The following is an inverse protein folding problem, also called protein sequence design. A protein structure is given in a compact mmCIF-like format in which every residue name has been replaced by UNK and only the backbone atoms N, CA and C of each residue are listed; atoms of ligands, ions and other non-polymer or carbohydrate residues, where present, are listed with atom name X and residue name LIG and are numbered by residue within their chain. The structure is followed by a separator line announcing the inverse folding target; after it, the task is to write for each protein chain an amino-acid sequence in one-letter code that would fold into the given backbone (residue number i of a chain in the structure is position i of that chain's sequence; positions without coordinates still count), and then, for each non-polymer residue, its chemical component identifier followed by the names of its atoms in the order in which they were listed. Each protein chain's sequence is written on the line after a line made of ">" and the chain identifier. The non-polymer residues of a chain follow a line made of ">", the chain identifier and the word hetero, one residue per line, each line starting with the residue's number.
data_IF_795227604798
#
_entry.id   IF_795227604798
#
_cell.length_a   1.000
_cell.length_b   1.000
_cell.length_c   1.000
_cell.angle_alpha   90.00
_cell.angle_beta   90.00
_cell.angle_gamma   90.00
#
_symmetry.space_group_name_H-M   'P 1'
#
loop_
_entity.id
_entity.type
_entity.pdbx_description
1 polymer ?
#
# COMPACT_ATOMS: atom_id res chain seq x y z
N UNK A 1 38.53 37.79 -54.10
CA UNK A 1 38.35 38.55 -52.91
C UNK A 1 37.53 37.67 -51.60
N UNK A 2 38.96 38.34 -50.69
CA UNK A 2 39.30 37.18 -49.30
C UNK A 2 38.73 37.98 -48.33
N UNK A 3 37.40 37.71 -47.97
CA UNK A 3 37.14 38.66 -46.59
C UNK A 3 37.82 37.99 -45.42
N UNK A 4 37.96 39.46 -45.13
CA UNK A 4 38.94 39.06 -43.40
C UNK A 4 38.19 38.45 -42.21
N UNK A 5 38.16 37.35 -41.62
CA UNK A 5 37.44 36.84 -40.65
C UNK A 5 37.80 37.25 -39.26
N UNK A 6 36.99 37.96 -38.91
CA UNK A 6 37.39 38.91 -37.66
C UNK A 6 37.16 37.79 -36.35
N UNK A 7 38.65 37.72 -35.50
CA UNK A 7 38.42 37.26 -34.44
C UNK A 7 37.09 37.21 -33.38
N UNK A 8 36.45 38.33 -33.43
CA UNK A 8 35.39 38.82 -33.04
C UNK A 8 34.10 38.28 -33.39
N UNK A 9 33.87 38.03 -34.59
CA UNK A 9 32.33 37.28 -35.24
C UNK A 9 32.79 36.07 -35.04
N UNK A 10 33.93 34.96 -35.02
CA UNK A 10 34.40 33.81 -34.66
C UNK A 10 33.61 33.49 -32.63
N UNK A 11 33.70 34.55 -32.06
CA UNK A 11 33.47 34.84 -30.82
C UNK A 11 32.32 35.09 -30.75
N UNK A 12 31.77 35.68 -31.10
CA UNK A 12 29.99 35.58 -31.24
C UNK A 12 29.30 34.40 -31.45
N UNK A 13 29.70 34.13 -33.11
CA UNK A 13 29.38 32.58 -33.21
C UNK A 13 28.99 31.25 -32.23
N UNK A 14 30.01 31.23 -31.89
CA UNK A 14 30.13 30.10 -30.81
C UNK A 14 29.63 30.36 -29.70
N UNK A 15 29.77 31.61 -29.21
CA UNK A 15 28.41 32.46 -28.10
C UNK A 15 27.54 31.83 -28.36
N UNK A 16 26.70 32.08 -29.73
CA UNK A 16 24.91 31.80 -29.49
C UNK A 16 25.12 30.34 -30.22
N UNK A 17 26.12 29.65 -29.85
CA UNK A 17 25.81 28.24 -30.19
C UNK A 17 26.21 27.13 -28.87
N UNK A 18 26.92 27.63 -27.47
CA UNK A 18 26.66 27.61 -26.75
C UNK A 18 25.13 27.89 -25.86
N UNK A 19 24.64 28.93 -25.99
CA UNK A 19 22.77 29.14 -25.28
C UNK A 19 22.06 28.50 -26.22
N UNK A 20 22.45 27.74 -27.22
CA UNK A 20 21.04 26.51 -27.82
C UNK A 20 21.29 25.49 -26.67
N UNK A 21 22.56 24.70 -26.36
CA UNK A 21 22.24 23.92 -25.67
C UNK A 21 21.70 23.32 -24.00
N UNK A 22 21.43 24.53 -23.74
CA UNK A 22 20.48 24.30 -22.33
C UNK A 22 19.14 24.54 -22.82
N UNK A 23 18.63 24.26 -23.60
CA UNK A 23 16.83 24.10 -23.88
C UNK A 23 16.83 22.78 -24.28
N UNK A 24 17.53 22.07 -24.06
CA UNK A 24 17.30 20.16 -24.61
C UNK A 24 17.56 19.55 -22.91
N UNK A 25 17.78 20.33 -21.91
CA UNK A 25 18.01 19.71 -20.71
C UNK A 25 16.66 19.50 -19.84
N UNK A 26 15.72 19.61 -20.38
CA UNK A 26 13.76 19.87 -19.62
C UNK A 26 14.08 18.29 -19.17
N UNK A 27 14.02 17.43 -18.05
CA UNK A 27 13.81 16.38 -17.89
C UNK A 27 12.26 15.70 -18.17
N UNK A 28 12.89 15.03 -19.60
CA UNK A 28 11.83 14.15 -20.25
C UNK A 28 10.78 12.94 -19.13
N UNK A 29 9.90 13.45 -18.37
CA UNK A 29 9.52 12.71 -17.28
C UNK A 29 9.47 11.04 -18.06
N UNK A 30 10.74 10.49 -17.28
CA UNK A 30 10.69 8.96 -17.51
C UNK A 30 9.44 8.43 -18.09
N UNK A 31 8.84 7.76 -19.00
CA UNK A 31 7.89 7.34 -19.27
C UNK A 31 7.56 6.03 -18.30
N UNK A 32 6.45 6.37 -17.67
CA UNK A 32 5.63 5.54 -16.80
C UNK A 32 6.27 3.84 -17.62
N UNK A 33 6.52 3.15 -17.45
CA UNK A 33 7.17 2.00 -18.38
C UNK A 33 6.21 0.93 -17.28
N UNK A 34 5.43 0.59 -18.67
CA UNK A 34 4.06 -0.47 -18.61
C UNK A 34 3.13 0.58 -17.81
N UNK A 35 2.92 1.62 -18.18
CA UNK A 35 1.22 2.25 -17.99
C UNK A 35 0.56 2.09 -19.16
N UNK A 36 -0.32 0.72 -18.99
CA UNK A 36 -1.23 0.81 -19.68
C UNK A 36 -2.65 1.48 -19.18
N UNK A 37 -3.37 2.20 -20.03
CA UNK A 37 -4.28 2.54 -19.87
C UNK A 37 -5.60 2.06 -19.53
N UNK A 38 -6.51 2.31 -18.41
CA UNK A 38 -7.53 1.36 -17.85
C UNK A 38 -8.61 0.99 -19.31
N UNK A 39 -8.83 0.01 -19.64
CA UNK A 39 -9.87 -0.22 -20.67
C UNK A 39 -11.34 -0.49 -19.66
N UNK A 40 -11.32 -0.62 -18.91
CA UNK A 40 -12.96 -0.64 -17.87
C UNK A 40 -13.65 -1.88 -18.15
N UNK A 41 -13.19 -3.25 -18.55
CA UNK A 41 -13.72 -4.72 -18.61
C UNK A 41 -14.60 -4.91 -17.45
N UNK A 42 -15.61 -5.44 -17.47
CA UNK A 42 -16.60 -5.89 -16.01
C UNK A 42 -16.47 -7.19 -16.06
N UNK A 43 -15.47 -8.07 -17.27
CA UNK A 43 -15.63 -9.46 -16.91
C UNK A 43 -15.43 -10.19 -15.66
N UNK A 44 -14.11 -9.96 -15.79
CA UNK A 44 -12.85 -10.82 -14.67
C UNK A 44 -13.13 -10.62 -13.23
N UNK A 45 -13.92 -9.22 -12.63
CA UNK A 45 -13.67 -8.98 -11.52
C UNK A 45 -15.34 -9.00 -10.93
N UNK A 46 -16.77 -9.28 -11.29
CA UNK A 46 -17.68 -9.79 -11.00
C UNK A 46 -18.63 -11.17 -11.42
N UNK A 47 -18.87 -12.00 -10.49
CA UNK A 47 -19.74 -13.04 -11.03
C UNK A 47 -21.18 -12.75 -10.02
N UNK A 48 -22.07 -13.34 -10.77
CA UNK A 48 -23.29 -13.73 -10.12
C UNK A 48 -23.26 -14.90 -9.20
N UNK A 49 -24.66 -14.49 -8.26
CA UNK A 49 -25.05 -16.03 -7.63
C UNK A 49 -26.29 -16.11 -6.97
N UNK A 50 -26.83 -17.11 -7.26
CA UNK A 50 -28.36 -17.09 -6.70
C UNK A 50 -28.10 -17.39 -5.20
N UNK A 51 -27.48 -16.55 -4.59
CA UNK A 51 -27.50 -16.09 -2.80
C UNK A 51 -27.98 -14.69 -2.44
N UNK A 52 -28.62 -14.43 -1.54
CA UNK A 52 -28.53 -12.88 -0.96
C UNK A 52 -27.03 -12.67 -0.57
N UNK A 53 -26.75 -11.56 -0.91
CA UNK A 53 -25.65 -11.22 -0.59
C UNK A 53 -24.66 -11.31 1.04
N UNK A 54 -25.66 -11.47 1.58
CA UNK A 54 -24.87 -11.91 3.21
C UNK A 54 -24.49 -13.54 3.02
N UNK A 55 -25.15 -13.86 2.35
CA UNK A 55 -24.52 -15.38 2.20
C UNK A 55 -23.76 -15.34 1.14
N UNK A 56 -23.74 -14.66 0.28
CA UNK A 56 -22.69 -14.79 -1.08
C UNK A 56 -21.13 -14.29 -0.54
N UNK A 57 -21.16 -13.19 0.56
CA UNK A 57 -20.17 -12.51 1.22
C UNK A 57 -19.82 -13.72 2.70
N UNK A 58 -20.50 -14.07 3.36
CA UNK A 58 -19.97 -15.63 3.93
C UNK A 58 -19.43 -16.65 3.21
N UNK A 59 -20.13 -17.43 2.32
CA UNK A 59 -19.04 -17.79 1.22
C UNK A 59 -17.71 -17.17 0.78
N UNK A 60 -17.91 -16.30 0.57
CA UNK A 60 -16.58 -16.02 0.16
C UNK A 60 -15.62 -15.51 0.98
N UNK A 61 -15.78 -15.23 2.34
CA UNK A 61 -14.81 -15.15 3.54
C UNK A 61 -14.51 -16.77 3.79
N UNK A 62 -15.91 -17.55 3.58
CA UNK A 62 -15.17 -19.31 4.25
C UNK A 62 -13.54 -19.62 3.03
N UNK A 63 -14.01 -19.37 1.56
CA UNK A 63 -13.54 -19.75 0.09
C UNK A 63 -11.93 -18.62 0.90
N UNK A 64 -11.74 -17.93 1.25
CA UNK A 64 -10.49 -16.84 1.20
C UNK A 64 -10.09 -17.58 3.13
N UNK A 65 -10.50 -18.30 3.59
CA UNK A 65 -9.86 -18.94 4.78
C UNK A 65 -9.65 -20.00 4.64
N UNK A 66 -10.15 -20.60 3.78
CA UNK A 66 -9.38 -21.90 3.21
C UNK A 66 -8.65 -22.30 2.29
N UNK A 67 -8.15 -20.94 1.74
CA UNK A 67 -6.84 -20.67 0.90
C UNK A 67 -5.77 -20.11 2.12
N UNK A 68 -5.91 -20.13 3.38
CA UNK A 68 -5.21 -19.52 3.84
C UNK A 68 -5.04 -17.84 4.63
N UNK A 69 -6.13 -17.37 3.83
CA UNK A 69 -5.56 -15.59 4.36
C UNK A 69 -6.49 -15.31 5.22
N UNK A 70 -5.79 -14.71 5.76
CA UNK A 70 -6.43 -13.84 7.21
C UNK A 70 -7.04 -12.61 7.17
N UNK A 71 -8.50 -12.93 7.64
CA UNK A 71 -9.36 -11.96 7.40
C UNK A 71 -9.22 -10.90 8.19
N UNK A 72 -8.79 -9.17 7.64
CA UNK A 72 -8.94 -8.14 7.85
C UNK A 72 -10.17 -7.07 8.27
N UNK A 73 -11.06 -7.63 7.51
CA UNK A 73 -12.30 -6.50 7.73
C UNK A 73 -13.53 -7.43 7.24
N UNK A 74 -14.69 -7.72 7.79
CA UNK A 74 -15.70 -8.78 8.01
C UNK A 74 -17.34 -8.03 8.19
N UNK A 75 -18.32 -7.46 7.50
CA UNK A 75 -19.51 -7.47 7.32
C UNK A 75 -20.24 -8.25 6.39
N UNK A 76 -21.90 -7.86 6.51
CA UNK A 76 -22.44 -8.93 6.05
C UNK A 76 -22.08 -8.53 4.16
N UNK A 77 -22.12 -7.44 3.71
CA UNK A 77 -21.69 -7.44 2.38
C UNK A 77 -20.74 -7.35 1.72
N UNK A 78 -19.48 -7.28 3.02
CA UNK A 78 -17.97 -6.83 2.47
C UNK A 78 -17.22 -7.94 3.09
N UNK A 79 -16.40 -8.34 2.29
CA UNK A 79 -15.17 -9.19 3.18
C UNK A 79 -13.63 -9.03 2.63
N UNK A 80 -12.94 -8.29 3.37
CA UNK A 80 -11.42 -8.29 3.27
C UNK A 80 -10.17 -8.98 3.99
N UNK A 81 -9.26 -9.52 3.17
CA UNK A 81 -8.38 -11.10 3.62
C UNK A 81 -7.20 -10.43 3.14
N UNK A 82 -5.86 -10.79 3.49
CA UNK A 82 -4.68 -10.91 3.00
C UNK A 82 -4.29 -11.97 3.40
N UNK A 83 -3.01 -12.49 2.47
CA UNK A 83 -2.53 -13.58 2.41
C UNK A 83 -0.65 -13.58 2.29
N UNK A 84 0.72 -13.42 2.76
CA UNK A 84 1.51 -13.46 2.75
C UNK A 84 2.41 -14.30 2.12
N UNK A 85 3.24 -14.03 1.00
CA UNK A 85 3.96 -15.18 0.76
C UNK A 85 5.18 -14.46 0.84
N UNK A 86 6.41 -15.65 0.40
CA UNK A 86 7.97 -15.12 0.92
C UNK A 86 8.37 -16.39 -0.08
N UNK A 87 8.59 -15.95 -1.17
CA UNK A 87 9.12 -16.68 -2.07
C UNK A 87 11.04 -17.32 -2.01
N UNK A 88 11.11 -15.90 -1.19
CA UNK A 88 12.63 -16.17 -0.98
C UNK A 88 13.24 -15.66 0.38
N UNK A 89 13.82 -14.71 0.93
CA UNK A 89 14.51 -14.23 2.05
C UNK A 89 14.05 -12.86 2.27
N UNK A 90 14.59 -12.60 0.49
CA UNK A 90 14.57 -10.69 0.63
C UNK A 90 12.60 -10.80 -0.25
N UNK A 91 12.71 -11.33 -0.79
CA UNK A 91 10.79 -10.78 -1.12
C UNK A 91 10.01 -11.21 -0.69
N UNK A 92 8.73 -10.06 -0.33
CA UNK A 92 7.77 -10.38 0.77
C UNK A 92 7.00 -9.89 -0.26
N UNK A 93 5.78 -10.78 -0.50
CA UNK A 93 4.62 -11.05 -1.19
C UNK A 93 3.45 -10.39 -0.25
N UNK A 94 2.67 -9.48 -0.72
CA UNK A 94 1.36 -8.99 -0.15
C UNK A 94 0.21 -9.48 -1.06
N UNK A 95 -0.93 -10.03 -0.69
CA UNK A 95 -1.86 -10.12 -1.85
C UNK A 95 -2.70 -10.04 -0.95
N UNK A 96 -3.95 -8.78 -0.97
CA UNK A 96 -5.30 -8.41 -0.42
C UNK A 96 -6.52 -8.73 -1.43
N UNK A 97 -7.74 -9.61 -0.99
CA UNK A 97 -8.52 -9.47 -1.69
C UNK A 97 -9.71 -8.84 -1.19
N UNK A 98 -10.48 -8.03 -1.91
CA UNK A 98 -11.72 -7.08 -1.47
C UNK A 98 -12.99 -8.21 -1.93
N UNK A 99 -13.47 -8.80 -1.09
CA UNK A 99 -15.50 -8.78 -1.99
C UNK A 99 -16.22 -8.12 -1.37
N UNK A 100 -17.12 -7.35 -2.33
CA UNK A 100 -18.17 -6.35 -1.62
C UNK A 100 -19.62 -7.58 -2.71
N UNK A 101 -20.05 -7.68 -1.90
CA UNK A 101 -21.35 -8.10 -2.50
C UNK A 101 -23.12 -7.27 -2.55
N UNK A 102 -23.35 -7.56 -3.74
CA UNK A 102 -24.52 -6.52 -3.95
C UNK A 102 -25.42 -7.44 -4.37
N UNK A 103 -26.96 -6.94 -3.66
CA UNK A 103 -28.34 -7.22 -4.30
C UNK A 103 -27.89 -6.94 -5.60
N UNK A 104 -29.11 -7.57 -6.72
CA UNK A 104 -29.46 -7.57 -8.15
C UNK A 104 -30.58 -7.45 -7.89
N UNK A 105 -31.31 -6.63 -9.67
CA UNK A 105 -32.76 -5.82 -9.17
C UNK A 105 -33.60 -7.69 -9.86
N UNK A 106 -32.79 -8.42 -9.92
CA UNK A 106 -33.75 -9.76 -10.48
C UNK A 106 -34.16 -10.43 -9.54
N UNK A 107 -34.09 -10.43 -8.11
CA UNK A 107 -34.99 -11.21 -7.36
C UNK A 107 -34.66 -11.18 -5.41
N UNK A 108 -34.80 -11.21 -4.60
CA UNK A 108 -34.67 -10.89 -3.19
C UNK A 108 -33.55 -11.79 -3.05
N UNK A 109 -33.10 -12.80 -3.42
CA UNK A 109 -32.49 -14.05 -3.28
C UNK A 109 -30.97 -14.20 -4.38
N UNK A 110 -30.70 -12.64 -5.07
CA UNK A 110 -29.53 -12.50 -5.95
C UNK A 110 -28.94 -11.47 -5.72
N UNK A 111 -27.59 -11.93 -5.90
CA UNK A 111 -26.50 -11.10 -5.71
C UNK A 111 -25.47 -11.29 -6.56
N UNK A 112 -24.47 -10.04 -6.91
CA UNK A 112 -23.48 -10.38 -7.43
C UNK A 112 -22.17 -9.48 -6.70
N UNK A 113 -21.29 -10.45 -6.98
CA UNK A 113 -19.93 -10.60 -5.96
C UNK A 113 -18.78 -9.72 -6.69
N UNK A 114 -18.69 -8.56 -6.56
CA UNK A 114 -17.37 -8.06 -7.03
C UNK A 114 -16.19 -8.27 -5.96
N UNK A 115 -14.98 -8.83 -6.88
CA UNK A 115 -13.74 -9.15 -6.08
C UNK A 115 -12.74 -8.36 -6.83
N UNK A 116 -11.90 -7.43 -6.20
CA UNK A 116 -10.46 -6.84 -5.76
C UNK A 116 -9.27 -7.84 -5.68
N UNK A 117 -8.24 -7.53 -6.36
CA UNK A 117 -6.90 -8.30 -5.49
C UNK A 117 -5.53 -7.31 -5.64
N UNK A 118 -5.06 -6.57 -4.99
CA UNK A 118 -4.09 -6.19 -4.48
C UNK A 118 -2.82 -6.85 -4.04
N UNK A 119 -1.70 -6.72 -5.28
CA UNK A 119 -0.29 -7.05 -4.84
C UNK A 119 0.53 -6.22 -4.31
N UNK A 120 0.95 -6.40 -3.49
CA UNK A 120 2.09 -5.42 -3.28
C UNK A 120 3.30 -6.31 -2.96
N UNK A 121 4.56 -6.15 -3.47
CA UNK A 121 5.81 -6.12 -3.35
C UNK A 121 6.68 -5.52 -2.62
N UNK A 122 7.67 -6.04 -1.55
CA UNK A 122 8.57 -5.29 -0.61
C UNK A 122 9.88 -6.41 -1.31
N UNK A 123 10.60 -5.57 -1.18
CA UNK A 123 12.37 -5.95 -1.11
C UNK A 123 12.86 -5.26 0.40
N UNK A 124 13.46 -6.52 1.31
CA UNK A 124 14.46 -6.42 2.08
C UNK A 124 15.68 -5.59 1.49
N UNK A 125 16.03 -4.40 1.83
CA UNK A 125 17.65 -3.25 1.61
C UNK A 125 18.31 -3.83 2.94
N UNK A 126 19.57 -4.07 3.17
CA UNK A 126 20.56 -3.95 3.73
C UNK A 126 21.15 -2.53 3.69
N UNK A 127 20.94 -2.20 4.81
CA UNK A 127 21.60 -0.84 5.10
C UNK A 127 22.75 -1.33 5.84
N UNK A 128 23.99 -0.72 5.19
CA UNK A 128 24.83 -0.29 6.09
C UNK A 128 25.09 0.56 6.87
N UNK A 129 24.95 0.87 7.98
CA UNK A 129 25.35 1.99 9.11
C UNK A 129 26.66 1.73 9.42
N UNK A 130 27.57 2.75 9.25
CA UNK A 130 28.92 3.10 9.66
C UNK A 130 28.73 3.69 10.60
N UNK A 131 29.15 3.39 11.66
CA UNK A 131 29.36 4.05 12.82
C UNK A 131 31.00 4.54 13.13
N UNK A 132 31.25 6.13 12.96
CA UNK A 132 32.26 6.00 12.67
C UNK A 132 32.69 6.17 14.48
N UNK A 133 33.72 5.94 15.11
CA UNK A 133 34.40 6.45 16.21
C UNK A 133 35.40 6.91 16.13
N UNK A 134 35.18 8.16 16.77
CA UNK A 134 35.98 9.26 17.29
C UNK A 134 37.01 8.96 17.79
N UNK A 135 38.37 8.72 18.07
CA UNK A 135 39.62 8.23 18.42
C UNK A 135 40.19 9.56 18.42
N UNK A 136 40.31 10.62 19.68
CA UNK A 136 41.23 11.71 20.24
C UNK A 136 42.18 11.82 19.64
N UNK A 137 42.03 12.99 18.73
CA UNK A 137 43.59 13.08 18.49
C UNK A 137 44.23 13.14 17.06
N UNK A 138 44.15 12.13 16.13
CA UNK A 138 44.76 11.29 15.40
C UNK A 138 44.00 10.56 14.17
N UNK A 139 43.18 10.91 14.62
CA UNK A 139 41.68 10.90 12.86
C UNK A 139 40.59 9.63 13.04
N UNK A 140 39.71 9.57 12.07
CA UNK A 140 38.60 8.70 12.42
C UNK A 140 38.90 7.52 12.18
N UNK A 141 38.60 6.22 12.47
CA UNK A 141 38.61 5.01 12.16
C UNK A 141 37.33 4.76 12.10
N UNK A 142 36.52 4.65 10.63
CA UNK A 142 35.19 4.20 10.22
C UNK A 142 35.80 2.76 9.90
N UNK A 143 34.85 1.77 11.21
CA UNK A 143 35.15 0.56 10.88
C UNK A 143 33.72 -0.05 10.43
N UNK A 144 33.58 -0.66 9.45
CA UNK A 144 31.85 -1.03 8.71
C UNK A 144 31.62 -2.36 10.03
N UNK A 145 30.78 -1.68 10.66
CA UNK A 145 30.46 -2.71 11.87
C UNK A 145 29.21 -3.30 10.96
N UNK A 146 29.30 -4.78 10.91
CA UNK A 146 28.20 -5.55 10.00
C UNK A 146 26.96 -5.90 11.09
N UNK A 147 26.50 -4.16 11.27
CA UNK A 147 24.98 -4.39 11.49
C UNK A 147 24.05 -4.16 10.32
N UNK A 148 23.45 -4.96 9.67
CA UNK A 148 22.93 -5.09 8.88
C UNK A 148 21.20 -4.76 9.37
N UNK A 149 20.89 -3.17 8.98
CA UNK A 149 19.98 -3.32 9.02
C UNK A 149 19.13 -3.53 8.10
N UNK A 150 18.18 -4.51 8.09
CA UNK A 150 17.23 -5.11 7.14
C UNK A 150 15.88 -3.71 7.21
N UNK A 151 15.38 -3.16 5.85
CA UNK A 151 14.24 -2.28 5.58
C UNK A 151 13.38 -2.79 4.50
N UNK A 152 12.07 -3.01 5.05
CA UNK A 152 11.43 -3.42 4.16
C UNK A 152 10.94 -2.48 3.14
N UNK A 153 11.64 -2.01 2.32
CA UNK A 153 10.73 -1.12 0.98
C UNK A 153 9.76 -1.70 0.16
N UNK A 154 8.27 -0.58 0.13
CA UNK A 154 7.30 -1.28 -0.87
C UNK A 154 8.15 -0.61 -2.61
N UNK A 155 8.25 -1.81 -3.01
CA UNK A 155 8.87 -2.27 -4.50
C UNK A 155 7.72 -1.69 -5.63
N UNK A 156 6.69 -2.41 -5.43
CA UNK A 156 5.70 -2.36 -6.55
C UNK A 156 4.02 -2.51 -5.95
N UNK A 157 3.16 -1.68 -6.68
CA UNK A 157 1.70 -2.37 -5.83
C UNK A 157 1.17 -2.13 -7.41
N UNK A 158 0.27 -3.32 -7.54
CA UNK A 158 -0.44 -3.76 -8.45
C UNK A 158 -1.81 -4.14 -8.53
N UNK A 159 -2.98 -3.86 -9.02
CA UNK A 159 -3.93 -4.81 -8.80
C UNK A 159 -3.92 -6.14 -9.77
N UNK A 160 -4.53 -7.37 -9.74
CA UNK A 160 -4.20 -8.58 -9.97
C UNK A 160 -5.02 -8.61 -10.78
N UNK A 161 -4.83 -9.04 -12.54
CA UNK A 161 -5.66 -8.93 -13.54
C UNK A 161 -5.59 -10.06 -14.14
N UNK A 162 -4.94 -11.38 -13.46
CA UNK A 162 -4.76 -12.84 -13.50
C UNK A 162 -6.56 -13.40 -13.27
N UNK A 163 -7.52 -13.77 -14.64
CA UNK A 163 -8.55 -13.90 -14.73
C UNK A 163 -8.78 -15.41 -14.05
N UNK A 164 -7.97 -15.81 -14.41
CA UNK A 164 -7.72 -17.50 -14.03
C UNK A 164 -8.01 -17.62 -12.28
N UNK A 165 -7.28 -16.82 -11.74
CA UNK A 165 -7.37 -16.98 -10.32
C UNK A 165 -8.66 -16.01 -9.71
N UNK A 166 -9.39 -15.01 -10.52
CA UNK A 166 -10.92 -14.75 -10.21
C UNK A 166 -11.78 -16.70 -10.06
N UNK A 167 -11.30 -16.51 -11.19
CA UNK A 167 -12.36 -17.80 -11.81
C UNK A 167 -12.64 -18.77 -10.73
N UNK A 168 -11.24 -19.23 -11.02
CA UNK A 168 -11.26 -20.27 -9.29
C UNK A 168 -11.74 -19.89 -8.11
N UNK A 169 -11.16 -18.50 -7.81
CA UNK A 169 -12.34 -18.04 -6.26
C UNK A 169 -13.65 -17.90 -6.45
N UNK A 170 -14.15 -17.85 -7.69
CA UNK A 170 -15.55 -17.30 -7.71
C UNK A 170 -15.88 -19.04 -7.52
N UNK A 171 -15.29 -20.20 -8.23
CA UNK A 171 -16.01 -21.45 -8.27
C UNK A 171 -15.53 -21.93 -6.88
N UNK A 172 -15.22 -21.29 -5.85
CA UNK A 172 -14.78 -21.94 -4.66
C UNK A 172 -15.95 -20.93 -3.70
N UNK A 173 -16.53 -19.96 -4.32
CA UNK A 173 -17.32 -19.15 -3.60
C UNK A 173 -18.72 -20.45 -3.90
N UNK A 174 -19.16 -20.51 -4.89
CA UNK A 174 -20.26 -21.01 -5.26
C UNK A 174 -19.75 -22.78 -4.87
N UNK A 175 -18.92 -23.18 -4.64
CA UNK A 175 -19.13 -24.48 -4.00
C UNK A 175 -18.82 -24.13 -2.16
N UNK A 176 -18.86 -23.16 -1.65
CA UNK A 176 -19.39 -22.98 -0.58
C UNK A 176 -20.91 -22.66 0.02
N UNK A 177 -21.27 -22.36 -1.33
CA UNK A 177 -22.86 -21.75 -1.32
C UNK A 177 -23.60 -23.03 -1.16
N UNK A 178 -23.32 -23.89 -2.28
CA UNK A 178 -24.31 -25.34 -2.64
C UNK A 178 -23.74 -25.96 -1.24
N UNK A 179 -22.44 -26.44 -0.58
CA UNK A 179 -22.40 -26.40 0.77
C UNK A 179 -23.54 -26.04 1.89
N UNK A 180 -23.57 -24.84 1.50
CA UNK A 180 -24.22 -24.00 2.89
C UNK A 180 -26.04 -24.05 2.85
N UNK A 181 -26.65 -24.82 1.30
CA UNK A 181 -27.39 -25.02 1.21
C UNK A 181 -28.04 -26.72 1.67
N UNK A 182 -27.14 -27.37 2.08
CA UNK A 182 -27.41 -28.66 2.21
C UNK A 182 -27.80 -28.59 4.33
N UNK A 183 -28.00 -28.10 4.60
CA UNK A 183 -28.62 -28.41 6.40
C UNK A 183 -29.95 -28.25 6.04
N UNK A 184 -30.70 -29.64 6.15
CA UNK A 184 -31.73 -30.19 6.88
C UNK A 184 -33.02 -30.10 6.10
N UNK A 185 -33.33 -30.59 5.42
CA UNK A 185 -35.34 -30.96 5.58
C UNK A 185 -35.62 -31.45 6.76
N UNK A 186 -35.21 -30.55 7.76
CA UNK A 186 -36.08 -30.88 9.18
C UNK A 186 -36.64 -29.48 10.01
N UNK A 187 -36.33 -28.41 8.95
CA UNK A 187 -37.18 -26.89 9.80
C UNK A 187 -38.18 -26.51 8.53
N UNK A 188 -39.45 -27.84 8.13
CA UNK A 188 -40.45 -26.95 7.92
C UNK A 188 -41.62 -28.05 8.78
N UNK A 189 -41.71 -27.60 10.46
CA UNK A 189 -42.88 -27.77 11.03
C UNK A 189 -42.81 -27.06 12.20
N UNK A 190 -43.66 -25.79 11.99
CA UNK A 190 -43.64 -24.85 12.91
C UNK A 190 -43.92 -23.38 12.42
N UNK A 191 -45.43 -23.80 11.39
CA UNK A 191 -46.40 -22.65 11.62
C UNK A 191 -47.62 -22.77 12.32
N UNK A 192 -48.01 -21.65 12.61
CA UNK A 192 -48.48 -20.72 13.87
C UNK A 192 -49.32 -20.93 14.38
N UNK A 193 -49.78 -21.45 16.10
CA UNK A 193 -50.78 -20.54 16.70
C UNK A 193 -51.34 -19.83 17.75
N UNK A 194 -51.45 -18.70 17.14
CA UNK A 194 -51.98 -17.91 18.26
C UNK A 194 -52.13 -18.07 20.12
N UNK A 195 -51.93 -16.94 20.61
CA UNK A 195 -52.71 -16.93 21.99
C UNK A 195 -52.41 -17.42 22.96
N UNK A 196 -51.64 -16.71 24.51
CA UNK A 196 -52.58 -16.30 25.39
C UNK A 196 -51.38 -15.87 26.17
N UNK A 197 -51.96 -14.72 26.55
CA UNK A 197 -50.84 -14.21 27.95
C UNK A 197 -52.57 -13.26 28.84
N UNK A 198 -53.05 -12.97 30.03
CA UNK A 198 -51.89 -13.08 31.03
C UNK A 198 -52.08 -13.41 32.50
N UNK A 199 -50.86 -13.67 33.70
CA UNK A 199 -50.89 -12.50 34.15
C UNK A 199 -49.76 -12.68 35.04
N UNK A 200 -48.68 -11.66 35.51
CA UNK A 200 -48.53 -10.78 36.64
C UNK A 200 -47.69 -11.56 37.89
N UNK A 201 -46.53 -10.97 38.19
CA UNK A 201 -46.41 -10.94 39.23
C UNK A 201 -45.22 -9.74 39.09
N UNK A 202 -44.98 -8.35 39.61
CA UNK A 202 -44.91 -7.08 39.49
C UNK A 202 -43.45 -7.61 40.89
N UNK A 203 -42.43 -7.25 40.68
CA UNK A 203 -41.65 -6.47 41.72
C UNK A 203 -40.35 -5.52 40.33
N UNK A 204 -40.75 -3.99 40.96
CA UNK A 204 -39.94 -2.91 41.06
C UNK A 204 -39.53 -1.96 42.11
N UNK A 205 -39.38 -1.72 42.47
CA UNK A 205 -37.47 -0.81 41.30
C UNK A 205 -36.42 -0.66 42.19
N UNK A 206 -35.75 -0.32 41.03
CA UNK A 206 -34.32 0.69 41.20
C UNK A 206 -33.49 1.04 40.52
N UNK A 207 -33.64 2.58 39.57
CA UNK A 207 -33.33 3.26 38.70
C UNK A 207 -31.78 3.64 39.25
N UNK A 208 -30.81 3.25 38.42
CA UNK A 208 -29.74 3.55 38.47
C UNK A 208 -28.94 4.12 36.98
N UNK A 209 -29.20 5.35 36.54
CA UNK A 209 -28.68 5.76 35.55
C UNK A 209 -26.78 5.42 35.21
N UNK A 210 -26.64 4.35 34.56
CA UNK A 210 -24.61 5.03 34.33
C UNK A 210 -24.74 4.64 32.93
N UNK A 211 -24.47 5.78 32.52
CA UNK A 211 -23.93 6.42 31.12
C UNK A 211 -22.87 5.34 30.89
N UNK A 212 -22.56 4.51 29.56
CA UNK A 212 -21.60 3.80 29.39
C UNK A 212 -20.31 4.75 28.86
N UNK A 213 -19.57 5.34 29.47
CA UNK A 213 -18.23 6.14 28.55
C UNK A 213 -17.61 5.08 27.85
N UNK A 214 -17.11 5.16 26.48
CA UNK A 214 -15.95 4.24 25.96
C UNK A 214 -14.91 3.94 26.36
N UNK A 215 -14.54 2.92 26.51
CA UNK A 215 -13.49 2.51 26.87
C UNK A 215 -12.37 2.49 25.62
N UNK A 216 -11.76 3.72 25.13
CA UNK A 216 -11.49 3.79 23.97
C UNK A 216 -9.93 3.46 24.67
N UNK A 217 -9.57 2.20 24.27
CA UNK A 217 -8.02 1.51 24.35
C UNK A 217 -7.44 1.84 22.60
N UNK A 218 -7.01 2.76 22.50
CA UNK A 218 -6.51 3.43 21.96
C UNK A 218 -4.68 2.58 22.23
N UNK A 219 -4.16 2.08 21.33
CA UNK A 219 -2.98 1.68 21.84
C UNK A 219 -1.99 2.02 20.67
N UNK A 220 -1.78 3.97 20.91
CA UNK A 220 -0.27 4.55 20.09
C UNK A 220 0.60 3.75 20.38
N UNK A 221 1.53 3.39 19.03
CA UNK A 221 2.62 2.85 19.14
C UNK A 221 3.32 4.56 20.04
N UNK A 222 4.66 4.19 20.69
CA UNK A 222 5.20 4.58 21.62
C UNK A 222 6.08 5.51 20.29
N UNK A 223 6.22 6.66 20.08
CA UNK A 223 6.71 7.23 19.52
C UNK A 223 8.14 7.39 20.48
N UNK A 224 9.32 6.99 20.03
CA UNK A 224 10.68 7.39 20.67
C UNK A 224 10.96 8.47 19.67
N UNK A 225 10.38 10.03 21.00
CA UNK A 225 11.33 11.62 20.42
C UNK A 225 12.78 11.35 20.43
N UNK A 226 13.34 11.93 19.51
CA UNK A 226 14.32 12.26 19.34
C UNK A 226 15.29 12.97 20.50
N UNK A 227 15.89 12.83 21.03
CA UNK A 227 16.76 13.82 21.57
C UNK A 227 16.92 15.26 21.52
N UNK A 228 16.85 16.24 22.60
CA UNK A 228 16.46 17.78 21.71
C UNK A 228 17.92 17.48 21.37
N UNK A 229 17.70 18.43 20.17
CA UNK A 229 18.70 18.98 19.08
C UNK A 229 19.35 20.04 20.41
N UNK A 230 20.18 20.72 21.16
CA UNK A 230 21.28 21.34 21.67
C UNK A 230 21.48 22.35 20.49
N UNK A 231 20.70 23.41 20.59
CA UNK A 231 20.35 24.53 19.45
C UNK A 231 22.44 25.38 19.97
N UNK A 232 22.96 24.44 19.02
CA UNK A 232 24.24 25.26 18.64
C UNK A 232 24.54 25.94 17.54
N UNK A 233 23.83 26.98 17.84
CA UNK A 233 24.09 28.56 16.70
C UNK A 233 25.53 28.31 16.12
N UNK A 234 26.34 27.96 15.36
CA UNK A 234 27.08 28.05 14.94
C UNK A 234 26.90 28.37 12.93
N UNK A 235 27.30 29.78 12.63
CA UNK A 235 26.88 30.13 11.89
C UNK A 235 28.44 29.35 10.24
N UNK A 236 28.01 29.09 9.52
CA UNK A 236 29.30 28.49 8.74
C UNK A 236 29.91 30.28 8.09
N UNK A 237 30.98 30.85 8.33
CA UNK A 237 32.11 31.57 7.72
C UNK A 237 32.03 31.10 6.16
N UNK A 238 31.77 32.58 5.34
CA UNK A 238 31.71 32.37 4.48
C UNK A 238 33.55 31.91 3.52
N UNK A 239 33.55 30.82 2.78
CA UNK A 239 34.86 30.88 2.42
C UNK A 239 35.81 32.09 1.55
N UNK A 240 36.46 32.36 2.32
CA UNK A 240 37.36 33.58 1.88
C UNK A 240 37.62 33.57 0.33
N UNK A 241 37.68 34.16 -0.92
CA UNK A 241 38.45 33.80 -2.14
C UNK A 241 39.77 33.85 -2.28
N UNK A 242 40.52 32.52 -2.74
CA UNK A 242 42.05 33.24 -2.60
C UNK A 242 42.46 33.81 -3.75
N UNK A 243 43.18 34.88 -3.73
CA UNK A 243 44.15 36.12 -4.01
C UNK A 243 44.78 35.30 -5.15
N UNK A 244 44.77 36.42 -5.97
CA UNK A 244 45.63 36.27 -7.37
C UNK A 244 47.23 35.93 -6.87
N UNK A 245 47.29 34.84 -7.34
CA UNK A 245 48.76 34.70 -7.43
C UNK A 245 49.29 34.60 -8.76
N UNK A 246 50.29 35.66 -9.07
CA UNK A 246 50.97 35.42 -10.61
C UNK A 246 51.43 34.35 -10.76
N UNK A 247 51.83 34.02 -12.05
CA UNK A 247 52.35 33.31 -12.62
C UNK A 247 53.59 34.27 -13.64
N UNK A 248 54.47 33.30 -13.53
CA UNK A 248 55.60 33.95 -14.18
C UNK A 248 55.76 34.51 -15.56
N UNK A 249 56.60 35.54 -16.22
CA UNK A 249 56.76 35.40 -17.43
C UNK A 249 58.05 34.56 -17.93
N UNK A 250 57.83 33.95 -19.00
CA UNK A 250 59.28 32.92 -19.76
C UNK A 250 59.39 33.77 -20.86
N UNK A 251 60.29 34.42 -20.93
CA UNK A 251 60.99 34.81 -21.91
C UNK A 251 62.06 33.93 -22.18
N UNK A 252 61.97 34.04 -23.88
CA UNK A 252 63.77 33.78 -24.72
C UNK A 252 64.56 34.28 -23.93
#
# INVERSE_FOLDING_TARGET
>A
MSFPVSPRRVSLALATLALGACTSLKPVPAPLVNYQPEAFDASSFARHFSAAPARTCEAARRALLSQGYLVTSNAAEQVTARKYFQPDAEHHVQLEFRVVCTPESLGPDTSTAFVSGLKDQYLVRKVKESASLGVGGLGSLSLPIEGALDSMVKVSSETVADADLYERFFDLIGEYLDKAVVPTAAATAAEPTATAKPAATAVAPARAAATPVPAAAASAPAEVAPPPATAASTAPAAPAAPASGAQPAASS
#
